data_IF_793077167460
#
_entry.id   IF_793077167460
#
_cell.length_a   1.000
_cell.length_b   1.000
_cell.length_c   1.000
_cell.angle_alpha   90.00
_cell.angle_beta   90.00
_cell.angle_gamma   90.00
#
_symmetry.space_group_name_H-M   'P 1'
#
loop_
_entity.id
_entity.type
_entity.pdbx_description
1 polymer ?
#
# COMPACT_ATOMS: atom_id res chain seq x y z
N UNK A 1 21.00 10.86 26.55
CA UNK A 1 21.37 10.02 27.68
C UNK A 1 21.03 8.46 28.01
N UNK A 2 21.74 7.52 27.95
CA UNK A 2 21.39 5.91 27.85
C UNK A 2 21.93 5.89 28.92
N UNK A 3 20.85 4.50 29.54
CA UNK A 3 21.56 4.04 30.79
C UNK A 3 21.60 2.20 30.31
N UNK A 4 22.47 2.13 31.15
CA UNK A 4 22.42 0.02 31.07
C UNK A 4 22.64 -0.56 31.98
N UNK A 5 21.51 -1.72 32.72
CA UNK A 5 21.98 -2.52 33.66
C UNK A 5 21.64 -3.91 32.86
N UNK A 6 22.48 -4.62 32.55
CA UNK A 6 23.10 -5.36 31.61
C UNK A 6 23.48 -6.82 32.80
N UNK A 7 24.02 -7.60 32.58
CA UNK A 7 25.00 -8.58 33.31
C UNK A 7 26.07 -8.89 32.78
N UNK A 8 26.31 -8.24 31.32
CA UNK A 8 27.74 -7.59 31.37
C UNK A 8 28.36 -6.56 31.62
N UNK A 9 29.21 -6.04 32.80
CA UNK A 9 29.46 -4.92 33.13
C UNK A 9 30.96 -4.87 32.99
N UNK A 10 32.08 -3.86 32.44
CA UNK A 10 30.88 -2.97 31.92
C UNK A 10 30.45 -2.51 30.61
N UNK A 11 29.63 -1.84 30.25
CA UNK A 11 28.88 -2.04 28.70
C UNK A 11 30.20 -2.18 27.83
N UNK A 12 30.09 -3.19 26.93
CA UNK A 12 31.06 -4.10 25.99
C UNK A 12 31.11 -3.61 24.08
N UNK A 13 29.80 -2.67 24.20
CA UNK A 13 29.38 -2.53 22.68
C UNK A 13 29.72 -0.78 22.43
N UNK A 14 29.67 -0.71 21.61
CA UNK A 14 30.04 0.73 20.90
C UNK A 14 28.75 1.86 21.61
N UNK A 15 28.55 2.95 21.82
CA UNK A 15 27.82 4.10 21.60
C UNK A 15 27.51 4.74 20.56
N UNK A 16 28.37 4.58 19.55
CA UNK A 16 28.35 5.07 18.17
C UNK A 16 27.50 4.00 17.81
N UNK A 17 25.90 4.01 17.22
CA UNK A 17 25.43 3.23 16.30
C UNK A 17 25.92 3.22 14.75
N UNK A 18 26.68 3.97 14.52
CA UNK A 18 27.54 4.08 12.84
C UNK A 18 28.43 2.88 13.02
N UNK A 19 29.11 2.35 14.14
CA UNK A 19 30.08 1.46 13.93
C UNK A 19 29.61 0.10 13.81
N UNK A 20 28.26 -0.26 14.00
CA UNK A 20 27.36 -1.56 14.20
C UNK A 20 27.18 -1.57 12.52
N UNK A 21 27.36 -0.90 11.22
CA UNK A 21 27.67 -0.79 9.94
C UNK A 21 28.54 -1.76 9.53
N UNK A 22 28.38 -2.88 8.25
CA UNK A 22 29.93 -3.85 7.75
C UNK A 22 30.92 -2.73 7.40
N UNK A 23 30.77 -1.47 6.93
CA UNK A 23 31.51 -0.28 6.50
C UNK A 23 31.10 0.93 7.40
N UNK A 24 32.06 1.62 8.79
CA UNK A 24 31.75 2.03 9.16
C UNK A 24 32.17 3.37 8.74
N UNK A 25 33.29 3.43 8.11
CA UNK A 25 33.58 4.48 7.58
C UNK A 25 32.55 5.31 6.32
N UNK A 26 31.83 4.41 5.53
CA UNK A 26 31.07 4.84 4.53
C UNK A 26 30.01 5.20 5.26
N UNK A 27 29.43 4.56 6.70
CA UNK A 27 27.94 4.93 7.41
C UNK A 27 28.39 6.46 7.71
N UNK A 28 29.65 6.70 8.48
CA UNK A 28 30.06 8.03 8.60
C UNK A 28 30.24 9.15 7.91
N UNK A 29 30.63 8.87 6.33
CA UNK A 29 30.55 10.14 5.58
C UNK A 29 28.37 10.02 4.98
N UNK A 30 27.65 9.16 4.93
CA UNK A 30 26.64 9.20 4.32
C UNK A 30 25.46 9.92 5.86
N UNK A 31 25.81 9.42 7.02
CA UNK A 31 24.97 9.98 7.93
C UNK A 31 25.37 11.10 8.86
N UNK A 32 26.54 11.59 8.85
CA UNK A 32 27.12 12.35 9.42
C UNK A 32 26.64 13.70 8.68
N UNK A 33 26.63 13.66 7.72
CA UNK A 33 26.02 14.79 6.77
C UNK A 33 24.56 14.76 6.49
N UNK A 34 24.80 16.36 6.23
CA UNK A 34 23.04 16.33 5.63
C UNK A 34 22.78 15.56 4.18
N UNK A 35 21.66 14.80 4.90
CA UNK A 35 21.00 13.82 4.08
C UNK A 35 20.82 14.45 2.19
N UNK A 36 21.34 13.50 1.00
CA UNK A 36 20.76 13.86 -0.21
C UNK A 36 19.45 13.56 -0.02
N UNK A 37 18.41 15.06 -0.21
CA UNK A 37 17.16 15.22 0.03
C UNK A 37 16.81 15.03 -1.99
N UNK A 38 16.29 13.44 -2.69
CA UNK A 38 15.75 13.38 -3.69
C UNK A 38 14.96 13.81 -4.18
N UNK A 39 14.29 15.06 -4.60
CA UNK A 39 12.96 15.50 -4.89
C UNK A 39 12.33 14.63 -6.65
N UNK A 40 11.92 13.96 -5.83
CA UNK A 40 11.31 12.95 -7.20
C UNK A 40 10.14 13.55 -8.26
N UNK A 41 9.60 15.04 -7.39
CA UNK A 41 8.68 15.66 -7.89
C UNK A 41 8.80 16.32 -8.99
N UNK A 42 10.15 17.17 -9.31
CA UNK A 42 10.53 17.58 -10.36
C UNK A 42 11.29 17.13 -11.27
N UNK A 43 11.54 15.62 -10.96
CA UNK A 43 12.81 15.04 -11.70
C UNK A 43 11.24 14.95 -13.20
N UNK A 44 11.96 14.94 -14.64
CA UNK A 44 11.05 14.62 -15.42
C UNK A 44 11.12 13.03 -16.17
N UNK A 45 9.67 12.43 -16.00
CA UNK A 45 9.54 11.11 -16.27
C UNK A 45 10.60 10.22 -17.51
N UNK A 46 11.30 11.22 -18.13
CA UNK A 46 12.10 11.04 -19.09
C UNK A 46 13.15 10.31 -18.75
N UNK A 47 13.85 11.39 -17.53
CA UNK A 47 15.07 10.66 -16.79
C UNK A 47 14.83 9.84 -16.15
N UNK A 48 13.65 9.70 -15.06
CA UNK A 48 13.32 8.74 -14.23
C UNK A 48 13.62 7.36 -15.32
N UNK A 49 13.51 7.13 -16.19
CA UNK A 49 13.11 5.82 -17.06
C UNK A 49 14.81 5.64 -17.34
N UNK A 50 15.76 6.23 -17.18
CA UNK A 50 16.92 6.24 -17.44
C UNK A 50 17.53 5.32 -15.90
N UNK A 51 17.07 5.63 -14.96
CA UNK A 51 17.73 4.81 -14.16
C UNK A 51 17.35 3.59 -13.69
N UNK A 52 17.00 2.71 -14.91
CA UNK A 52 17.40 1.29 -14.61
C UNK A 52 16.74 0.76 -13.76
N UNK A 53 16.98 0.18 -12.67
CA UNK A 53 16.20 -1.01 -11.96
C UNK A 53 15.40 -0.01 -10.80
N UNK A 54 15.36 1.65 -10.33
CA UNK A 54 14.70 1.87 -9.55
C UNK A 54 14.05 3.37 -9.95
N UNK A 55 14.12 2.85 -11.54
CA UNK A 55 12.96 3.84 -12.50
C UNK A 55 11.45 3.66 -11.82
N UNK A 56 10.75 2.19 -12.16
CA UNK A 56 10.13 1.80 -11.96
C UNK A 56 9.47 2.05 -10.49
N UNK A 57 10.09 2.23 -8.86
CA UNK A 57 9.70 2.78 -7.97
C UNK A 57 9.47 3.76 -7.92
N UNK A 58 10.62 4.45 -8.84
CA UNK A 58 10.42 6.26 -8.49
C UNK A 58 9.58 6.81 -9.39
N UNK A 59 9.09 5.95 -10.50
CA UNK A 59 7.90 6.43 -11.43
C UNK A 59 6.72 6.00 -11.04
N UNK A 60 6.46 5.33 -10.19
CA UNK A 60 5.45 4.83 -8.92
C UNK A 60 4.93 5.87 -7.99
N UNK A 61 6.16 6.12 -7.53
CA UNK A 61 6.06 6.68 -6.11
C UNK A 61 5.88 8.48 -6.48
N UNK A 62 6.22 9.02 -7.63
CA UNK A 62 5.94 10.63 -8.13
C UNK A 62 4.39 10.62 -8.09
N UNK A 63 3.79 9.74 -8.90
CA UNK A 63 2.72 9.50 -9.36
C UNK A 63 1.71 8.90 -7.99
N UNK A 64 2.25 8.48 -7.05
CA UNK A 64 1.17 7.32 -6.01
C UNK A 64 0.16 8.55 -5.63
N UNK A 65 0.37 10.43 -5.79
CA UNK A 65 -0.66 10.89 -5.16
C UNK A 65 -1.43 11.52 -6.74
N UNK A 66 -1.43 10.86 -7.39
CA UNK A 66 -2.43 11.37 -8.81
C UNK A 66 -3.47 10.14 -8.54
N UNK A 67 -4.59 10.85 -9.04
CA UNK A 67 -6.29 10.71 -9.06
C UNK A 67 -6.03 9.48 -9.95
N UNK A 68 -5.21 9.69 -11.44
CA UNK A 68 -5.53 8.37 -12.45
C UNK A 68 -3.93 8.02 -12.83
N UNK A 69 -3.88 6.81 -13.06
CA UNK A 69 -3.02 5.91 -12.94
C UNK A 69 -2.66 5.48 -14.32
N UNK A 70 -3.66 6.10 -15.18
CA UNK A 70 -3.78 5.38 -16.21
C UNK A 70 -2.86 5.84 -17.54
N UNK A 71 -2.09 7.00 -17.04
CA UNK A 71 -1.31 7.16 -17.63
C UNK A 71 0.02 7.14 -17.56
N UNK A 72 0.53 6.60 -16.60
CA UNK A 72 1.60 5.76 -16.40
C UNK A 72 1.50 4.13 -16.53
N UNK A 73 0.49 4.11 -17.26
CA UNK A 73 0.51 2.01 -17.73
C UNK A 73 1.28 2.01 -18.82
N UNK A 74 1.77 2.61 -19.93
CA UNK A 74 2.46 3.01 -20.63
C UNK A 74 4.00 2.94 -20.30
N UNK A 75 4.60 3.91 -19.90
CA UNK A 75 5.62 3.97 -18.98
C UNK A 75 6.24 2.95 -18.38
N UNK A 76 5.16 2.31 -17.73
CA UNK A 76 5.20 1.20 -16.72
C UNK A 76 5.26 -0.10 -17.30
N UNK A 77 4.75 0.07 -18.57
CA UNK A 77 4.88 -1.52 -19.19
C UNK A 77 6.10 -1.54 -20.17
N UNK A 78 6.48 -0.20 -20.61
CA UNK A 78 8.02 -0.16 -20.88
C UNK A 78 9.18 -0.49 -19.79
N UNK A 79 9.10 -0.80 -18.76
CA UNK A 79 10.12 -0.51 -17.21
C UNK A 79 9.87 -2.14 -16.86
N UNK A 80 8.86 -2.48 -17.30
CA UNK A 80 8.65 -4.17 -17.04
C UNK A 80 9.06 -5.07 -17.95
N UNK A 81 9.01 -4.68 -19.47
CA UNK A 81 9.42 -5.30 -20.74
C UNK A 81 10.77 -5.27 -20.40
N UNK A 82 11.43 -4.21 -20.60
CA UNK A 82 12.59 -4.28 -20.39
C UNK A 82 13.86 -5.02 -19.26
N UNK A 83 12.40 -5.43 -18.65
CA UNK A 83 13.45 -6.65 -17.61
C UNK A 83 14.32 -5.67 -16.64
N UNK A 84 14.16 -5.25 -16.37
CA UNK A 84 15.25 -4.24 -15.01
C UNK A 84 14.84 -4.37 -14.06
N UNK A 85 13.71 -4.73 -13.61
CA UNK A 85 12.71 -5.29 -12.15
C UNK A 85 13.59 -6.29 -12.23
N UNK A 86 13.50 -7.08 -10.71
CA UNK A 86 13.84 -8.44 -10.65
C UNK A 86 12.27 -8.60 -9.86
N UNK A 87 11.91 -10.00 -9.13
CA UNK A 87 10.80 -10.64 -8.79
C UNK A 87 10.63 -10.15 -7.76
N UNK A 88 11.91 -9.87 -6.48
CA UNK A 88 11.09 -9.00 -5.31
C UNK A 88 10.73 -7.81 -5.28
N UNK A 89 11.73 -7.39 -6.66
CA UNK A 89 11.09 -5.53 -6.81
C UNK A 89 10.02 -5.37 -7.47
N UNK A 90 9.23 -6.51 -8.34
CA UNK A 90 8.14 -6.69 -8.68
C UNK A 90 7.22 -6.71 -7.71
N UNK A 91 7.27 -7.57 -6.58
CA UNK A 91 6.34 -8.16 -5.55
C UNK A 91 6.49 -6.89 -4.79
N UNK A 92 7.54 -5.90 -4.59
CA UNK A 92 7.25 -5.06 -3.58
C UNK A 92 5.99 -3.74 -4.38
N UNK A 93 6.69 -3.73 -5.71
CA UNK A 93 5.87 -2.68 -6.40
C UNK A 93 4.11 -2.75 -5.78
N UNK A 94 4.18 -4.32 -6.39
CA UNK A 94 2.94 -4.44 -6.27
C UNK A 94 1.96 -4.16 -5.04
N UNK A 95 2.53 -4.95 -4.08
CA UNK A 95 2.48 -4.80 -2.70
C UNK A 95 2.10 -3.42 -2.13
N UNK A 96 3.07 -2.50 -1.93
CA UNK A 96 2.87 -0.41 -2.34
C UNK A 96 1.46 -0.62 -2.73
N UNK A 97 1.64 -0.38 -4.23
CA UNK A 97 0.81 -0.20 -4.95
C UNK A 97 -1.11 -0.52 -4.41
N UNK A 98 -1.43 -2.12 -4.41
CA UNK A 98 -2.10 -2.69 -3.34
C UNK A 98 -2.78 -2.14 -2.23
N UNK A 99 -1.53 -1.75 -1.56
CA UNK A 99 -1.84 -1.10 -0.12
C UNK A 99 -2.48 0.26 -0.20
N UNK A 100 -1.74 1.08 -1.15
CA UNK A 100 -1.95 2.63 -1.46
C UNK A 100 -3.45 2.81 -2.54
N UNK A 101 -3.45 1.96 -3.03
CA UNK A 101 -5.20 2.30 -3.72
C UNK A 101 -5.87 0.67 -4.01
N UNK A 102 -5.53 -0.22 -3.14
CA UNK A 102 -6.41 -1.27 -3.37
C UNK A 102 -8.13 -1.24 -3.13
N UNK A 103 -8.32 -0.46 -2.19
CA UNK A 103 -9.50 -0.10 -2.63
C UNK A 103 -10.35 0.77 -3.61
N UNK A 104 -9.51 1.17 -4.56
CA UNK A 104 -10.51 1.82 -5.38
C UNK A 104 -10.38 1.24 -6.50
N UNK A 105 -11.69 1.00 -7.01
CA UNK A 105 -12.09 0.70 -8.41
C UNK A 105 -11.49 0.55 -9.60
N UNK A 106 -10.58 1.94 -9.55
CA UNK A 106 -9.88 2.05 -10.92
C UNK A 106 -8.55 1.64 -10.46
N UNK A 107 -8.13 1.18 -9.88
CA UNK A 107 -7.09 0.25 -9.58
C UNK A 107 -6.75 -0.70 -10.12
N UNK A 108 -7.68 -1.69 -10.20
CA UNK A 108 -8.21 -3.06 -11.05
C UNK A 108 -8.11 -2.72 -12.46
N UNK A 109 -8.58 -1.85 -12.87
CA UNK A 109 -8.71 -1.44 -14.37
C UNK A 109 -7.27 -0.85 -14.56
N UNK A 110 -6.24 -0.47 -14.21
CA UNK A 110 -5.00 -0.15 -14.12
C UNK A 110 -4.48 -1.50 -14.26
N UNK A 111 -4.50 -2.09 -12.96
CA UNK A 111 -3.21 -3.51 -13.48
C UNK A 111 -3.94 -4.44 -14.51
N UNK A 112 -4.91 -4.30 -14.81
CA UNK A 112 -5.67 -5.02 -16.53
C UNK A 112 -4.82 -4.78 -17.44
N UNK A 113 -4.83 -3.48 -17.44
CA UNK A 113 -4.28 -2.94 -18.10
C UNK A 113 -2.54 -2.85 -18.64
N UNK A 114 -2.29 -3.00 -17.46
CA UNK A 114 -0.50 -3.22 -17.50
C UNK A 114 -0.40 -4.74 -18.00
N UNK A 115 -1.23 -5.60 -17.09
CA UNK A 115 -1.09 -7.17 -17.95
C UNK A 115 -1.56 -7.70 -18.97
N UNK A 116 -2.13 -6.60 -19.95
CA UNK A 116 -2.77 -6.75 -21.86
C UNK A 116 -1.21 -6.17 -22.36
N UNK A 117 -0.33 -4.94 -21.91
CA UNK A 117 0.62 -4.28 -22.63
C UNK A 117 1.83 -5.69 -22.34
N UNK A 118 1.45 -6.44 -21.22
CA UNK A 118 3.08 -7.05 -20.30
C UNK A 118 2.83 -8.47 -19.94
N UNK A 119 2.62 -9.36 -21.40
CA UNK A 119 1.51 -10.73 -21.22
C UNK A 119 2.89 -11.65 -20.42
N UNK A 120 4.20 -11.56 -20.27
CA UNK A 120 4.81 -12.14 -19.59
C UNK A 120 5.13 -12.44 -17.55
N UNK A 121 4.31 -11.10 -17.55
CA UNK A 121 4.16 -10.96 -16.00
C UNK A 121 2.84 -11.13 -15.89
N UNK A 122 1.87 -11.27 -16.71
CA UNK A 122 0.20 -11.61 -16.67
C UNK A 122 -0.93 -12.22 -15.49
N UNK A 123 0.25 -13.80 -15.16
CA UNK A 123 -0.28 -14.43 -14.30
C UNK A 123 -0.19 -13.67 -12.93
N UNK A 124 1.13 -13.32 -12.84
CA UNK A 124 1.58 -12.71 -11.52
C UNK A 124 0.74 -11.19 -11.40
N UNK A 125 0.28 -10.61 -12.43
CA UNK A 125 -0.73 -9.15 -12.07
C UNK A 125 -2.35 -9.88 -11.97
N UNK A 126 -2.90 -11.12 -12.23
CA UNK A 126 -3.92 -11.35 -11.91
C UNK A 126 -4.00 -11.86 -10.61
N UNK A 127 -3.17 -12.74 -10.03
CA UNK A 127 -2.99 -13.05 -8.47
C UNK A 127 -3.03 -11.85 -7.90
N UNK A 128 -2.71 -10.37 -8.34
CA UNK A 128 -3.11 -9.62 -7.64
C UNK A 128 -4.35 -8.69 -7.85
N UNK A 129 -4.74 -8.87 -8.77
CA UNK A 129 -6.25 -9.02 -9.14
C UNK A 129 -7.43 -9.63 -8.07
N UNK A 130 -6.85 -10.88 -8.55
CA UNK A 130 -8.05 -11.72 -7.19
C UNK A 130 -7.69 -11.22 -5.45
N UNK A 131 -6.64 -10.86 -5.54
CA UNK A 131 -6.42 -10.77 -4.33
C UNK A 131 -7.36 -9.19 -3.98
N UNK A 132 -7.39 -8.44 -4.79
CA UNK A 132 -8.15 -7.39 -4.81
C UNK A 132 -9.40 -7.45 -4.50
N UNK A 133 -10.55 -8.60 -5.54
CA UNK A 133 -11.84 -8.67 -5.37
C UNK A 133 -11.88 -9.29 -4.18
N UNK A 134 -11.27 -10.39 -3.72
CA UNK A 134 -11.54 -11.26 -2.89
C UNK A 134 -11.28 -9.85 -1.57
N UNK A 135 -10.68 -9.32 -1.01
CA UNK A 135 -10.59 -8.25 -0.21
C UNK A 135 -11.79 -7.26 -0.11
N UNK A 136 -12.02 -7.18 -1.24
CA UNK A 136 -13.33 -6.42 -1.81
C UNK A 136 -14.73 -7.34 -1.20
N UNK A 137 -14.32 -8.15 -1.41
CA UNK A 137 -15.85 -9.16 -0.54
C UNK A 137 -16.13 -9.56 0.41
N UNK A 138 -14.56 -9.60 0.59
CA UNK A 138 -14.77 -9.50 2.57
C UNK A 138 -15.26 -8.27 3.49
N UNK A 139 -15.05 -6.87 2.43
CA UNK A 139 -15.60 -6.23 3.03
C UNK A 139 -17.01 -5.90 3.09
N UNK A 140 -17.33 -6.20 1.88
CA UNK A 140 -18.93 -5.81 1.43
C UNK A 140 -19.37 -7.08 2.37
N UNK A 141 -18.73 -8.14 2.60
CA UNK A 141 -19.86 -9.35 3.67
C UNK A 141 -19.42 -8.85 5.06
N UNK A 142 -18.83 -7.76 5.54
CA UNK A 142 -19.05 -7.32 6.87
C UNK A 142 -20.00 -6.15 6.84
N UNK A 143 -19.42 -5.41 5.74
CA UNK A 143 -20.75 -3.84 5.27
C UNK A 143 -22.33 -4.24 5.39
N UNK A 144 -22.50 -5.41 4.83
CA UNK A 144 -23.98 -6.34 4.70
C UNK A 144 -24.20 -6.73 6.04
N UNK A 145 -23.33 -7.57 6.60
CA UNK A 145 -23.46 -8.10 8.32
C UNK A 145 -23.80 -7.08 8.84
N UNK A 146 -23.35 -6.05 8.96
CA UNK A 146 -23.71 -4.71 10.14
C UNK A 146 -24.61 -3.65 9.65
N UNK A 147 -24.54 -3.72 8.35
CA UNK A 147 -26.13 -3.01 8.01
C UNK A 147 -27.54 -3.63 8.45
N UNK A 148 -27.27 -4.91 7.98
CA UNK A 148 -28.89 -5.94 8.43
C UNK A 148 -28.79 -5.90 9.59
N UNK A 149 -27.61 -5.91 10.71
CA UNK A 149 -27.96 -6.27 12.40
C UNK A 149 -28.54 -4.55 12.34
N UNK A 150 -28.28 -3.25 11.94
CA UNK A 150 -28.36 -1.86 12.30
C UNK A 150 -29.96 -2.09 12.25
N UNK A 151 -30.06 -2.40 10.48
CA UNK A 151 -31.71 -2.42 10.26
C UNK A 151 -32.91 -3.36 11.19
N UNK A 152 -32.28 -4.50 11.38
CA UNK A 152 -32.87 -4.81 12.14
C UNK A 152 -33.35 -5.10 13.49
N UNK A 153 -32.79 -4.21 14.15
CA UNK A 153 -32.35 -3.48 15.51
C UNK A 153 -33.34 -2.04 15.19
N UNK A 154 -33.39 -1.39 14.36
CA UNK A 154 -34.38 -0.70 14.09
C UNK A 154 -35.57 -1.08 13.50
N UNK A 155 -35.74 -2.16 12.94
CA UNK A 155 -37.19 -2.28 12.50
C UNK A 155 -37.97 -2.72 13.89
N UNK A 156 -37.08 -4.16 14.85
CA UNK A 156 -37.63 -4.40 15.97
C UNK A 156 -38.33 -3.19 16.54
N UNK A 157 -37.11 -2.07 17.17
CA UNK A 157 -37.91 -0.98 17.80
C UNK A 157 -39.22 -0.14 17.13
N UNK A 158 -38.92 -0.67 16.23
CA UNK A 158 -40.07 0.28 15.31
C UNK A 158 -41.76 -0.58 15.57
N UNK A 159 -41.25 -1.84 15.49
CA UNK A 159 -42.96 -3.01 15.61
C UNK A 159 -42.90 -3.25 17.16
N UNK A 160 -41.83 -3.02 18.16
CA UNK A 160 -42.28 -3.03 19.80
C UNK A 160 -42.84 -1.35 19.77
N UNK A 161 -42.54 -0.39 19.39
CA UNK A 161 -42.99 1.17 19.60
C UNK A 161 -44.44 1.14 18.88
N UNK A 162 -44.88 0.51 18.22
CA UNK A 162 -45.99 0.11 17.59
C UNK A 162 -47.06 -0.80 18.35
N UNK A 163 -46.49 -1.74 18.66
CA UNK A 163 -47.57 -3.03 19.51
C UNK A 163 -47.61 -2.52 20.58
N UNK A 164 -46.55 -1.65 21.42
CA UNK A 164 -47.20 -0.90 23.15
C UNK A 164 -48.03 -0.13 22.66
N UNK A 165 -48.23 0.99 21.47
CA UNK A 165 -49.06 1.97 21.10
C UNK A 165 -50.79 1.27 21.01
N UNK A 166 -50.75 0.33 20.32
CA UNK A 166 -51.76 -0.70 19.96
C UNK A 166 -52.60 -1.09 21.23
N UNK A 167 -51.19 -1.71 22.27
CA UNK A 167 -52.01 -1.99 23.31
C UNK A 167 -52.62 -1.19 24.72
N UNK A 168 -51.72 0.56 24.50
CA UNK A 168 -52.30 1.41 25.47
C UNK A 168 -53.38 1.91 24.79
N UNK A 169 -54.05 1.83 23.66
CA UNK A 169 -55.39 2.45 22.96
C UNK A 169 -56.11 0.97 23.18
N UNK A 170 -55.85 -0.31 23.59
CA UNK A 170 -57.18 -1.16 23.93
C UNK A 170 -57.22 -0.94 25.25
N UNK A 171 -56.97 -0.16 26.01
CA UNK A 171 -56.82 -0.26 27.34
C UNK A 171 -57.44 1.16 28.08
N UNK A 172 -57.77 2.17 27.49
CA UNK A 172 -58.45 3.25 27.55
C UNK A 172 -60.06 3.35 26.99
#
# INVERSE_FOLDING_TARGET
MLFYHGAKSPYPFSLCWLDEFDDPALARQLYATAFPLVDITVVPDNEIMQHRRIAMLELVQKHIRQRDLMGLVERLAVLLITGNANDSQLKALFNYLLIQHGSTPRFGKFIREVARRVPQHKERLMTIVDRIRESGRRKGKREGVQQGIQQGIHQGKQEEACVLRIRCWNRG
#
